data_IF_295004079267
#
_entry.id   IF_295004079267
#
_cell.length_a   1.000
_cell.length_b   1.000
_cell.length_c   1.000
_cell.angle_alpha   90.00
_cell.angle_beta   90.00
_cell.angle_gamma   90.00
#
_symmetry.space_group_name_H-M   'P 1'
#
loop_
_entity.id
_entity.type
_entity.pdbx_description
1 polymer ?
#
# COMPACT_ATOMS: atom_id res chain seq x y z
N UNK A 1 9.13 -13.64 -1.02
CA UNK A 1 9.85 -13.05 -1.90
C UNK A 1 9.34 -11.79 -1.43
N UNK A 2 8.22 -11.53 -2.17
CA UNK A 2 7.40 -10.53 -2.63
C UNK A 2 7.41 -9.45 -0.52
N UNK A 3 7.34 -10.27 0.66
CA UNK A 3 7.57 -9.78 1.74
C UNK A 3 8.82 -9.34 2.24
N UNK A 4 9.79 -9.71 1.56
CA UNK A 4 10.94 -9.67 1.69
C UNK A 4 11.62 -8.20 1.11
N UNK A 5 11.28 -7.84 -0.15
CA UNK A 5 11.51 -6.75 -1.24
C UNK A 5 10.75 -6.05 -0.46
N UNK A 6 9.60 -5.90 -0.24
CA UNK A 6 8.75 -5.12 0.77
C UNK A 6 9.82 -4.68 1.74
N UNK A 7 10.01 -5.72 3.02
CA UNK A 7 10.87 -5.56 4.04
C UNK A 7 12.63 -4.29 3.85
N UNK A 8 12.96 -4.66 2.93
CA UNK A 8 13.97 -4.35 2.08
C UNK A 8 14.04 -2.70 1.52
N UNK A 9 12.54 -2.58 1.11
CA UNK A 9 12.51 -1.55 0.23
C UNK A 9 12.16 -0.07 1.46
N UNK A 10 11.18 -1.00 2.96
CA UNK A 10 10.80 -0.09 3.81
C UNK A 10 11.78 0.44 4.85
N UNK A 11 12.83 -0.73 5.08
CA UNK A 11 13.83 -0.34 5.67
C UNK A 11 15.20 0.61 4.60
N UNK A 12 15.12 0.76 3.55
CA UNK A 12 15.99 1.38 2.16
C UNK A 12 14.98 2.70 2.42
N UNK A 13 13.50 3.20 2.96
CA UNK A 13 13.34 4.10 3.16
C UNK A 13 14.12 4.94 4.18
N UNK A 14 14.22 4.36 5.04
CA UNK A 14 14.81 4.59 6.73
C UNK A 14 13.13 4.56 7.43
N UNK A 15 12.59 3.86 7.24
CA UNK A 15 11.08 4.20 8.11
C UNK A 15 11.38 3.58 9.34
N UNK A 16 11.29 4.02 10.66
CA UNK A 16 11.47 3.20 11.95
C UNK A 16 10.07 2.61 12.04
N UNK A 17 9.59 1.31 11.87
CA UNK A 17 8.43 1.05 11.98
C UNK A 17 8.04 0.88 13.79
N UNK A 18 7.14 2.26 13.75
CA UNK A 18 6.43 2.56 14.72
C UNK A 18 5.55 1.09 15.15
N UNK A 19 5.55 -0.07 16.19
CA UNK A 19 4.40 -0.95 16.42
C UNK A 19 3.80 -0.28 17.80
N UNK A 20 2.72 -0.94 17.79
CA UNK A 20 1.56 -1.35 19.16
C UNK A 20 2.60 -1.29 20.07
N UNK A 21 3.18 -2.47 20.06
CA UNK A 21 3.81 -2.95 21.13
C UNK A 21 5.00 -2.11 22.03
N UNK A 22 5.51 -1.21 20.54
CA UNK A 22 6.91 -0.35 21.40
C UNK A 22 6.64 0.57 21.29
N UNK A 23 5.25 1.20 21.31
CA UNK A 23 4.59 1.89 21.79
C UNK A 23 3.99 1.81 23.64
N UNK A 24 3.24 0.90 23.40
CA UNK A 24 2.84 0.78 25.12
C UNK A 24 4.60 0.62 25.97
N UNK A 25 5.40 -0.25 25.16
CA UNK A 25 6.78 -0.20 26.37
C UNK A 25 7.24 1.30 26.98
N UNK A 26 7.70 1.85 25.46
CA UNK A 26 7.87 3.06 25.81
C UNK A 26 6.65 4.16 26.91
N UNK A 27 5.63 3.93 26.28
CA UNK A 27 4.30 4.62 27.40
C UNK A 27 4.46 4.30 29.13
N UNK A 28 4.83 2.75 29.13
CA UNK A 28 4.98 1.71 30.59
C UNK A 28 6.60 2.84 31.06
N UNK A 29 7.48 2.84 30.50
CA UNK A 29 8.87 3.54 30.99
C UNK A 29 8.42 4.79 31.63
N UNK A 30 7.53 5.42 30.68
CA UNK A 30 7.17 7.06 31.24
C UNK A 30 6.23 6.68 32.52
N UNK A 31 5.68 5.55 32.77
CA UNK A 31 4.41 5.71 33.97
C UNK A 31 5.66 4.89 35.41
N UNK A 32 6.69 4.17 34.59
CA UNK A 32 7.57 3.54 35.96
C UNK A 32 8.41 4.82 36.22
N UNK A 33 9.02 5.80 35.66
CA UNK A 33 9.43 6.84 35.50
C UNK A 33 8.64 7.88 36.75
N UNK A 34 7.43 8.59 36.80
CA UNK A 34 6.27 8.67 37.54
C UNK A 34 5.99 9.89 36.81
N UNK A 35 6.19 9.78 35.48
CA UNK A 35 5.66 10.24 34.55
C UNK A 35 4.34 11.03 33.86
N UNK A 36 3.63 9.76 33.93
CA UNK A 36 2.15 9.28 33.20
C UNK A 36 1.52 8.31 34.41
N UNK A 37 0.12 8.55 34.25
CA UNK A 37 -0.76 8.03 35.28
C UNK A 37 -0.54 6.80 34.34
N UNK A 38 -0.99 5.61 34.69
CA UNK A 38 -1.66 4.08 33.68
C UNK A 38 -2.73 4.25 32.64
N UNK A 39 -3.64 5.41 33.35
CA UNK A 39 -4.71 5.81 32.70
C UNK A 39 -4.41 6.61 30.95
N UNK A 40 -3.59 7.88 31.53
CA UNK A 40 -2.92 8.41 30.54
C UNK A 40 -2.23 7.75 29.70
N UNK A 41 -1.30 6.82 29.93
CA UNK A 41 -0.46 6.17 29.13
C UNK A 41 -1.62 5.23 28.74
N UNK A 42 -2.83 4.55 28.28
CA UNK A 42 -3.65 4.04 27.93
C UNK A 42 -4.12 4.73 26.72
N UNK A 43 -4.78 6.08 27.05
CA UNK A 43 -5.08 7.05 26.25
C UNK A 43 -4.36 7.87 25.53
N UNK A 44 -3.02 7.83 25.65
CA UNK A 44 -2.43 7.96 24.73
C UNK A 44 -1.62 7.33 23.59
N UNK A 45 -1.36 6.25 24.28
CA UNK A 45 -1.30 4.82 22.94
C UNK A 45 -2.44 4.85 22.13
N UNK A 46 -3.23 4.63 22.43
CA UNK A 46 -4.29 4.56 21.83
C UNK A 46 -4.83 5.28 20.58
N UNK A 47 -4.32 6.90 21.05
CA UNK A 47 -4.49 7.95 20.04
C UNK A 47 -2.82 7.96 19.23
N UNK A 48 -1.93 7.35 19.56
CA UNK A 48 -0.66 7.24 19.16
C UNK A 48 -1.39 6.55 17.87
N UNK A 49 -1.82 5.23 18.00
CA UNK A 49 -2.26 4.37 17.13
C UNK A 49 -3.32 4.45 16.05
N UNK A 50 -4.74 5.19 16.81
CA UNK A 50 -5.33 5.35 16.14
C UNK A 50 -4.88 6.47 14.71
N UNK A 51 -4.22 7.63 15.37
CA UNK A 51 -4.07 8.54 14.53
C UNK A 51 -2.50 8.31 12.92
N UNK A 52 -1.64 7.00 13.78
CA UNK A 52 -0.61 6.64 13.11
C UNK A 52 -1.92 5.38 12.23
N UNK A 53 -2.65 4.82 12.43
CA UNK A 53 -3.15 4.17 11.22
C UNK A 53 -3.39 4.76 10.29
N UNK A 54 -4.63 5.81 10.36
CA UNK A 54 -5.24 7.35 9.63
C UNK A 54 -3.75 7.72 8.59
N UNK A 55 -3.15 8.08 8.72
CA UNK A 55 -1.70 8.58 8.69
C UNK A 55 -1.30 7.55 7.34
N UNK A 56 -0.81 6.10 7.93
CA UNK A 56 -0.30 5.19 7.31
C UNK A 56 -1.47 5.08 6.09
N UNK A 57 -2.63 4.92 6.35
CA UNK A 57 -3.52 4.56 5.14
C UNK A 57 -3.45 5.50 4.03
N UNK A 58 -3.52 7.61 4.63
CA UNK A 58 -3.24 8.51 3.40
C UNK A 58 -1.54 7.75 2.94
N UNK A 59 -0.50 7.61 3.53
CA UNK A 59 0.67 7.12 2.73
C UNK A 59 0.67 6.16 2.18
N UNK A 60 -0.51 5.52 2.23
CA UNK A 60 -0.25 4.03 0.73
C UNK A 60 -0.99 4.09 -0.10
N UNK A 61 -2.12 4.95 -0.07
CA UNK A 61 -2.95 5.63 -1.15
C UNK A 61 -2.30 6.63 -2.12
N UNK A 62 -0.94 7.41 -1.48
CA UNK A 62 -0.10 8.36 -2.09
C UNK A 62 0.90 7.44 -2.69
N UNK A 63 1.82 6.56 -2.09
CA UNK A 63 2.55 5.72 -2.26
C UNK A 63 2.19 5.04 -3.48
N UNK A 64 1.05 4.62 -3.81
CA UNK A 64 0.32 3.66 -4.60
C UNK A 64 0.26 4.52 -6.15
N UNK A 65 -0.19 5.66 -5.75
CA UNK A 65 -0.40 6.43 -7.06
C UNK A 65 0.97 6.91 -7.36
N UNK A 66 2.26 7.16 -6.27
CA UNK A 66 3.47 7.43 -6.93
C UNK A 66 3.93 6.44 -8.08
N UNK A 67 3.90 5.11 -7.55
CA UNK A 67 4.50 3.69 -7.59
C UNK A 67 3.62 3.41 -9.20
N UNK A 68 2.00 3.71 -9.52
CA UNK A 68 1.56 3.84 -10.71
C UNK A 68 2.06 4.77 -11.96
N UNK A 69 2.02 6.21 -10.90
CA UNK A 69 2.64 7.18 -11.96
C UNK A 69 4.09 6.93 -12.62
N UNK A 70 4.90 6.20 -11.94
CA UNK A 70 6.14 5.77 -12.07
C UNK A 70 6.11 4.67 -12.96
N UNK A 71 5.17 3.47 -12.85
CA UNK A 71 4.83 2.92 -14.03
C UNK A 71 4.82 3.02 -15.30
N UNK A 72 3.76 4.12 -15.35
CA UNK A 72 3.32 4.75 -16.34
C UNK A 72 4.31 5.10 -17.21
N UNK A 73 5.14 6.12 -16.19
CA UNK A 73 6.63 7.12 -16.95
C UNK A 73 7.69 5.81 -17.33
N UNK A 74 7.46 4.30 -16.47
CA UNK A 74 8.55 3.51 -17.39
C UNK A 74 8.37 3.25 -18.74
N UNK A 75 6.93 3.21 -19.12
CA UNK A 75 6.45 2.80 -20.57
C UNK A 75 6.03 1.01 -19.96
N UNK A 76 5.72 1.01 -18.48
CA UNK A 76 5.25 -0.25 -18.44
C UNK A 76 3.84 -0.40 -17.84
N UNK A 77 3.17 -1.27 -18.74
CA UNK A 77 1.50 -1.80 -18.94
C UNK A 77 1.09 -1.96 -17.67
N UNK A 78 -0.21 -1.91 -17.15
CA UNK A 78 -0.62 -1.88 -15.98
C UNK A 78 -1.45 -3.44 -15.94
N UNK A 79 -2.01 -4.33 -15.22
CA UNK A 79 -2.64 -5.54 -15.68
C UNK A 79 -4.43 -4.76 -16.41
N UNK A 80 -4.93 -3.83 -15.40
CA UNK A 80 -5.83 -3.33 -15.85
C UNK A 80 -6.11 -2.66 -17.61
N UNK A 81 -4.81 -2.10 -17.94
CA UNK A 81 -4.84 -1.24 -19.20
C UNK A 81 -4.66 -2.66 -20.29
N UNK A 82 -4.04 -3.64 -19.84
CA UNK A 82 -3.66 -4.74 -20.82
C UNK A 82 -5.03 -5.54 -20.70
N UNK A 83 -5.85 -5.75 -19.85
CA UNK A 83 -7.05 -6.49 -19.99
C UNK A 83 -7.69 -5.97 -20.97
N UNK A 84 -8.29 -4.31 -20.41
CA UNK A 84 -8.96 -3.87 -21.69
C UNK A 84 -8.92 -3.50 -23.03
N UNK A 85 -7.10 -3.45 -23.11
CA UNK A 85 -6.53 -3.76 -24.55
C UNK A 85 -6.89 -5.12 -25.10
N UNK A 86 -6.35 -6.64 -24.78
CA UNK A 86 -7.17 -7.61 -24.63
C UNK A 86 -8.70 -7.38 -25.25
N UNK A 87 -9.91 -7.34 -24.26
CA UNK A 87 -10.96 -7.15 -24.48
C UNK A 87 -11.37 -6.43 -25.86
N UNK A 88 -10.75 -5.22 -25.93
CA UNK A 88 -10.77 -4.57 -27.53
C UNK A 88 -10.22 -5.43 -28.71
N UNK A 89 -9.31 -6.48 -28.57
CA UNK A 89 -8.57 -6.86 -29.62
C UNK A 89 -9.53 -8.23 -29.76
N UNK A 90 -10.46 -9.14 -29.07
CA UNK A 90 -11.35 -10.30 -29.08
C UNK A 90 -12.49 -9.82 -29.54
N UNK A 91 -13.19 -8.38 -29.35
CA UNK A 91 -14.45 -7.34 -29.47
C UNK A 91 -13.96 -7.37 -31.34
N UNK A 92 -12.91 -7.10 -31.38
CA UNK A 92 -12.62 -6.39 -32.79
C UNK A 92 -12.27 -7.83 -34.10
N UNK A 93 -11.49 -8.73 -33.28
CA UNK A 93 -11.28 -10.14 -33.71
C UNK A 93 -12.80 -10.71 -33.98
N UNK A 94 -13.86 -10.74 -33.57
CA UNK A 94 -14.95 -11.04 -33.58
C UNK A 94 -15.98 -10.81 -34.59
N UNK A 95 -15.96 -9.36 -34.31
CA UNK A 95 -16.59 -8.49 -35.62
C UNK A 95 -15.74 -8.82 -36.75
N UNK A 96 -14.11 -8.74 -36.98
CA UNK A 96 -13.70 -9.28 -38.26
C UNK A 96 -14.36 -10.34 -39.04
N UNK A 97 -14.75 -11.56 -37.85
CA UNK A 97 -15.18 -12.66 -38.35
C UNK A 97 -16.80 -12.69 -38.94
N UNK A 98 -17.15 -11.82 -38.23
CA UNK A 98 -18.60 -11.76 -38.58
C UNK A 98 -18.84 -11.21 -40.17
N UNK A 99 -17.78 -9.93 -40.43
CA UNK A 99 -17.66 -9.79 -41.80
C UNK A 99 -16.69 -10.18 -42.87
N UNK A 100 -16.23 -11.18 -42.72
CA UNK A 100 -15.42 -12.53 -43.38
C UNK A 100 -14.62 -13.18 -42.46
N UNK A 101 -16.53 -14.22 -42.54
CA UNK A 101 -16.05 -15.13 -42.01
C UNK A 101 -14.92 -16.15 -43.09
N UNK A 102 -13.65 -16.20 -42.27
CA UNK A 102 -12.81 -17.40 -42.29
C UNK A 102 -13.17 -18.83 -42.63
N UNK A 103 -13.37 -19.06 -43.94
CA UNK A 103 -14.01 -20.83 -44.07
C UNK A 103 -12.49 -21.32 -43.88
N UNK A 104 -12.55 -22.29 -43.08
CA UNK A 104 -11.12 -22.77 -41.93
C UNK A 104 -10.18 -23.31 -43.24
#
# INVERSE_FOLDING_TARGET
MIDLVKKTMLAGIGVAVVTKDKVLESMDELVEKGKLTKDEAAAMSDKIVEEGRTETEKAKVEASKLFCEMLNRANVVTKDQYDALAARVTALEGKLHKEFPNED
#
